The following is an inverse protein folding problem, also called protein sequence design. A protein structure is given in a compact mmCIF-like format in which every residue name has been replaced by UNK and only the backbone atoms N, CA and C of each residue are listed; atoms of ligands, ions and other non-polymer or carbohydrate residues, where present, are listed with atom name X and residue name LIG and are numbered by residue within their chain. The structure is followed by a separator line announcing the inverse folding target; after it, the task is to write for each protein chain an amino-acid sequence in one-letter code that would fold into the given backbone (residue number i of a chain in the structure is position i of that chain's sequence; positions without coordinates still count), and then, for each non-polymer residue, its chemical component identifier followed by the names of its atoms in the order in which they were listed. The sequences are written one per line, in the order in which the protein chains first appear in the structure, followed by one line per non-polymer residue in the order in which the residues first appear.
data_IF_531889259386
#
_entry.id   IF_531889259386
#
_cell.length_a   1.000
_cell.length_b   1.000
_cell.length_c   1.000
_cell.angle_alpha   90.00
_cell.angle_beta   90.00
_cell.angle_gamma   90.00
#
_symmetry.space_group_name_H-M   'P 1'
#
loop_
_entity.id
_entity.type
_entity.pdbx_description
1 polymer ?
#
# COMPACT_ATOMS: atom_id res chain seq x y z
N UNK A 1 3.05 13.27 -21.31
CA UNK A 1 3.92 12.55 -20.51
C UNK A 1 3.27 11.72 -19.95
N UNK A 2 4.37 10.53 -20.00
CA UNK A 2 3.17 9.22 -18.91
C UNK A 2 3.21 9.49 -17.41
N UNK A 3 2.35 9.34 -17.00
CA UNK A 3 2.31 9.54 -15.69
C UNK A 3 2.99 8.53 -15.00
N UNK A 4 3.91 8.93 -13.91
CA UNK A 4 4.96 8.31 -13.08
C UNK A 4 4.45 7.03 -12.68
N UNK A 5 4.29 5.88 -12.13
CA UNK A 5 3.75 5.12 -11.50
C UNK A 5 4.80 5.01 -10.01
N UNK A 6 3.93 5.19 -8.65
CA UNK A 6 4.40 5.05 -7.17
C UNK A 6 3.40 4.40 -6.62
N UNK A 7 4.47 3.53 -6.12
CA UNK A 7 3.91 2.19 -5.11
C UNK A 7 4.02 2.95 -3.45
N UNK A 8 3.05 3.19 -3.09
CA UNK A 8 2.87 3.32 -1.89
C UNK A 8 2.74 2.14 -0.95
N UNK A 9 3.59 2.11 0.19
CA UNK A 9 3.68 0.61 0.83
C UNK A 9 3.20 1.04 2.42
N UNK A 10 2.50 0.38 2.90
CA UNK A 10 2.21 0.83 4.87
C UNK A 10 1.67 -0.95 5.24
N UNK A 11 2.25 -0.85 6.32
CA UNK A 11 1.71 -2.42 7.02
C UNK A 11 0.52 -2.29 7.61
N UNK A 12 -0.05 -1.04 7.88
CA UNK A 12 -1.48 -0.99 8.18
C UNK A 12 -1.92 -0.01 7.81
N UNK A 13 -3.87 -0.36 7.62
CA UNK A 13 -4.55 1.23 7.58
C UNK A 13 -5.47 1.22 8.47
N UNK A 14 -5.25 1.32 9.37
CA UNK A 14 -6.62 1.53 10.63
C UNK A 14 -6.31 3.47 10.82
N UNK A 15 -7.61 3.84 11.00
CA UNK A 15 -7.12 5.06 11.58
C UNK A 15 -6.39 5.47 12.35
N UNK A 16 -5.99 6.88 12.14
CA UNK A 16 -5.14 7.75 12.89
C UNK A 16 -3.49 7.60 12.63
N UNK A 17 -2.95 8.33 12.54
CA UNK A 17 -1.79 8.62 12.36
C UNK A 17 -0.83 8.36 10.79
N UNK A 18 -0.03 7.83 10.18
CA UNK A 18 0.66 8.18 9.10
C UNK A 18 -0.13 7.47 8.48
N UNK A 19 -1.48 6.29 8.40
CA UNK A 19 -2.41 6.29 7.50
C UNK A 19 -3.51 7.18 6.86
N UNK A 20 -3.21 8.35 7.82
CA UNK A 20 -4.04 9.55 7.35
C UNK A 20 -3.41 10.22 6.78
N UNK A 21 -1.82 10.53 6.81
CA UNK A 21 -1.08 11.02 6.17
C UNK A 21 -1.33 10.73 4.68
N UNK A 22 -1.21 9.29 4.61
CA UNK A 22 -1.03 8.35 3.20
C UNK A 22 -2.41 8.64 2.37
N UNK A 23 -3.51 8.46 3.04
CA UNK A 23 -4.39 8.82 2.68
C UNK A 23 -4.71 10.32 1.72
N UNK A 24 -4.06 11.59 2.78
CA UNK A 24 -4.26 13.00 2.25
C UNK A 24 -2.72 13.07 0.75
N UNK A 25 -2.05 12.21 0.86
CA UNK A 25 -1.01 12.32 -0.22
C UNK A 25 -1.65 11.82 -1.48
N UNK A 26 -1.92 10.16 -1.48
CA UNK A 26 -2.65 9.82 -2.32
C UNK A 26 -3.99 10.56 -3.02
N UNK A 27 -5.10 11.17 -2.43
CA UNK A 27 -5.74 11.95 -3.17
C UNK A 27 -5.19 13.02 -4.00
N UNK A 28 -4.51 13.65 -3.20
CA UNK A 28 -3.85 15.17 -4.08
C UNK A 28 -2.65 14.05 -5.28
N UNK A 29 -1.85 13.38 -5.32
CA UNK A 29 -1.03 13.07 -5.99
C UNK A 29 -1.70 11.81 -6.86
N UNK A 30 -2.49 11.22 -6.92
CA UNK A 30 -3.48 10.80 -8.22
C UNK A 30 -4.03 11.65 -9.78
N UNK A 31 -3.69 12.52 -8.82
CA UNK A 31 -4.11 13.31 -10.10
C UNK A 31 -2.95 13.24 -11.31
N UNK A 32 -1.82 13.41 -10.93
CA UNK A 32 -0.59 13.50 -11.95
C UNK A 32 0.09 12.20 -11.61
N UNK A 33 -0.31 11.40 -10.88
CA UNK A 33 0.63 10.04 -10.65
C UNK A 33 -0.04 8.51 -10.94
N UNK A 34 0.34 7.82 -11.21
CA UNK A 34 -0.37 6.33 -11.42
C UNK A 34 0.11 5.72 -10.31
N UNK A 35 -0.81 5.87 -9.20
CA UNK A 35 -0.38 5.38 -7.77
C UNK A 35 -1.28 4.13 -7.81
N UNK A 36 -0.42 3.20 -6.53
CA UNK A 36 -0.68 1.44 -6.22
C UNK A 36 -1.00 1.81 -4.97
N UNK A 37 -1.32 1.26 -4.37
CA UNK A 37 -1.26 1.36 -2.31
C UNK A 37 -0.93 -0.84 -2.19
N UNK A 38 0.18 -0.36 -1.30
CA UNK A 38 0.23 -1.63 -0.94
C UNK A 38 -0.15 -2.20 0.63
N UNK A 39 -0.69 -2.78 1.14
CA UNK A 39 -0.64 -2.54 2.28
C UNK A 39 -0.86 -3.99 2.65
N UNK A 40 -0.53 -3.80 4.07
CA UNK A 40 -0.69 -5.04 5.22
C UNK A 40 -1.75 -5.33 6.31
N UNK A 41 -2.05 -6.33 6.87
CA UNK A 41 -2.77 -6.47 7.88
C UNK A 41 -3.08 -5.04 8.91
N UNK A 42 -4.75 -4.98 7.92
CA UNK A 42 -5.25 -3.97 9.09
C UNK A 42 -6.69 -4.71 10.26
N UNK A 43 -5.92 -3.98 11.51
CA UNK A 43 -6.97 -4.97 12.22
C UNK A 43 -8.56 -4.37 12.60
N UNK A 44 -8.88 -3.41 12.43
CA UNK A 44 -9.45 -2.48 12.28
C UNK A 44 -10.32 -1.77 11.15
N UNK A 45 -10.25 -2.60 10.27
CA UNK A 45 -11.01 -1.43 8.58
C UNK A 45 -12.55 -0.98 9.00
N UNK A 46 -12.53 0.37 9.07
CA UNK A 46 -13.78 1.10 9.29
C UNK A 46 -14.11 1.40 7.68
N UNK A 47 -15.59 1.75 7.80
CA UNK A 47 -16.39 1.94 6.46
C UNK A 47 -15.26 3.15 6.12
N UNK A 48 -14.67 4.15 6.37
CA UNK A 48 -13.66 4.91 5.49
C UNK A 48 -12.69 4.38 4.72
N UNK A 49 -12.25 3.40 5.58
CA UNK A 49 -11.33 2.49 5.07
C UNK A 49 -11.35 1.93 3.63
N UNK A 50 -12.95 0.94 3.54
CA UNK A 50 -13.12 0.29 3.01
C UNK A 50 -13.89 0.71 1.45
N UNK A 51 -14.45 2.44 1.91
CA UNK A 51 -14.24 3.55 0.58
C UNK A 51 -13.11 3.67 -0.13
N UNK A 52 -12.51 4.44 0.91
CA UNK A 52 -10.80 4.56 0.40
C UNK A 52 -10.21 3.36 -0.70
N UNK A 53 -10.36 2.43 -0.06
CA UNK A 53 -9.66 0.99 -0.77
C UNK A 53 -10.53 1.03 -2.24
N UNK A 54 -11.87 1.27 -2.16
CA UNK A 54 -12.42 1.29 -3.34
C UNK A 54 -11.81 1.99 -4.63
N UNK A 55 -11.92 3.26 -3.79
CA UNK A 55 -11.08 4.26 -5.00
C UNK A 55 -9.62 4.70 -5.43
N UNK A 56 -9.03 3.70 -5.21
CA UNK A 56 -7.38 2.93 -5.43
C UNK A 56 -7.19 2.18 -5.83
N UNK A 57 -6.35 1.56 -6.42
CA UNK A 57 -5.51 0.54 -6.67
C UNK A 57 -4.92 0.27 -5.68
N UNK A 58 -5.46 -1.22 -4.99
CA UNK A 58 -4.89 -1.19 -3.96
C UNK A 58 -4.51 -2.98 -4.09
N UNK A 59 -3.40 -3.33 -3.03
CA UNK A 59 -2.62 -4.53 -3.31
C UNK A 59 -2.64 -5.26 -1.73
N UNK A 60 -3.17 -6.16 -0.99
CA UNK A 60 -3.22 -6.81 0.05
C UNK A 60 -2.57 -7.44 0.20
N UNK A 61 -1.00 -7.64 0.61
CA UNK A 61 -0.11 -8.62 1.53
C UNK A 61 -0.55 -8.68 3.16
N UNK A 62 -1.47 -9.76 3.70
CA UNK A 62 -1.39 -10.05 4.92
C UNK A 62 0.18 -10.35 6.02
N UNK A 63 1.23 -11.05 4.70
CA UNK A 63 2.24 -11.19 5.64
C UNK A 63 3.55 -9.45 5.73
N UNK A 64 2.76 -8.63 5.38
CA UNK A 64 3.02 -7.09 5.25
C UNK A 64 2.73 -6.88 6.87
N UNK A 65 3.34 -6.97 8.23
CA UNK A 65 3.05 -6.98 9.24
C UNK A 65 3.54 -5.67 10.01
N UNK A 66 2.98 -5.14 11.13
CA UNK A 66 3.95 -4.01 11.80
C UNK A 66 4.59 -4.63 12.51
N UNK A 67 4.40 -5.95 13.45
CA UNK A 67 4.97 -6.82 14.30
C UNK A 67 5.91 -7.79 13.43
N UNK A 68 7.45 -7.10 13.96
CA UNK A 68 8.50 -8.30 13.17
C UNK A 68 8.12 -9.69 13.39
N UNK A 69 8.09 -10.35 11.92
CA UNK A 69 8.06 -11.75 12.37
C UNK A 69 8.86 -12.31 11.13
N UNK A 70 10.16 -13.15 11.19
CA UNK A 70 11.25 -13.32 10.65
C UNK A 70 10.88 -14.48 9.06
N UNK A 71 9.34 -15.24 9.69
CA UNK A 71 8.71 -16.05 8.03
C UNK A 71 7.54 -15.48 7.48
N UNK A 72 7.24 -14.14 8.06
CA UNK A 72 5.99 -13.60 7.39
C UNK A 72 7.05 -12.50 6.97
N UNK A 73 7.88 -12.15 7.30
CA UNK A 73 9.18 -10.68 6.78
C UNK A 73 9.68 -11.48 5.54
N UNK A 74 10.35 -12.51 5.29
CA UNK A 74 10.52 -13.06 4.33
C UNK A 74 9.39 -13.28 3.04
N UNK A 75 8.36 -13.88 3.41
CA UNK A 75 7.49 -13.74 2.63
C UNK A 75 6.80 -12.45 1.80
N UNK A 76 6.56 -11.90 2.60
CA UNK A 76 6.27 -10.43 2.19
C UNK A 76 7.34 -9.83 1.68
N UNK A 77 9.00 -9.86 1.87
CA UNK A 77 10.20 -9.63 1.20
C UNK A 77 10.18 -10.33 -0.67
N UNK A 78 9.65 -11.64 -0.40
CA UNK A 78 9.86 -12.12 -2.01
C UNK A 78 7.95 -11.47 -2.54
N UNK A 79 7.18 -11.37 -1.95
CA UNK A 79 5.65 -10.91 -2.85
C UNK A 79 6.04 -9.39 -3.02
N UNK A 80 6.70 -8.63 -2.50
CA UNK A 80 7.14 -7.45 -2.66
C UNK A 80 8.37 -7.16 -4.03
N UNK A 81 8.96 -7.83 -3.56
CA UNK A 81 10.26 -8.60 -4.65
C UNK A 81 9.77 -8.40 -6.44
N UNK A 82 8.44 -9.78 -6.61
CA UNK A 82 7.95 -10.32 -7.56
C UNK A 82 6.60 -9.17 -7.97
N UNK A 83 6.00 -8.44 -7.04
CA UNK A 83 5.30 -7.38 -7.84
C UNK A 83 6.13 -6.05 -8.06
N UNK A 84 6.90 -5.70 -7.62
CA UNK A 84 7.73 -4.81 -8.10
C UNK A 84 8.29 -4.89 -9.66
N UNK A 85 9.19 -6.01 -9.36
CA UNK A 85 9.62 -7.04 -11.15
C UNK A 85 8.63 -6.84 -12.25
N UNK A 86 7.29 -7.60 -11.63
CA UNK A 86 6.27 -7.81 -12.80
C UNK A 86 5.41 -6.32 -13.51
N UNK A 87 5.59 -4.87 -12.35
CA UNK A 87 4.98 -4.08 -12.93
C UNK A 87 6.01 -2.74 -13.26
N UNK A 88 7.03 -3.62 -12.90
CA UNK A 88 8.81 -2.41 -13.53
C UNK A 88 8.49 -0.97 -12.83
N UNK A 89 8.36 -1.05 -11.13
CA UNK A 89 8.68 -0.36 -10.94
C UNK A 89 9.97 -0.11 -10.35
N UNK A 90 10.28 1.60 -10.68
CA UNK A 90 11.65 1.51 -10.55
C UNK A 90 11.91 1.87 -9.25
N UNK A 91 12.94 1.09 -8.27
CA UNK A 91 13.01 0.71 -6.96
C UNK A 91 14.58 1.67 -6.63
#
# INVERSE_FOLDING_TARGET
MEKINIAYIITRLDWAGPPDVLRLLIKNLQKDYNITLIYGLTKYPNEKTKLFLKEIKAIYIPQLRREINLFYDLVAFLKLYFLFKKNNFKI
#
